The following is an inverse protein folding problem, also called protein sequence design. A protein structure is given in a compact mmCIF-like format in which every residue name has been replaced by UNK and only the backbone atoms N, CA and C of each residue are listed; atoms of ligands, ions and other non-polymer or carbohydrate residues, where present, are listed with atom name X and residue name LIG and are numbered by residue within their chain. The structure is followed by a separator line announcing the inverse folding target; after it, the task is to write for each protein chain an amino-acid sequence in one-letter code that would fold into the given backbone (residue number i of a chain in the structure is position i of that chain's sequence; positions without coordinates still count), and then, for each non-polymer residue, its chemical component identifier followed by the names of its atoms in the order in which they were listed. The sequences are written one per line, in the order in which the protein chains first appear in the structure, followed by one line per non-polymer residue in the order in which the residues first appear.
data_IF_742046719184
#
_entry.id   IF_742046719184
#
_cell.length_a   1.000
_cell.length_b   1.000
_cell.length_c   1.000
_cell.angle_alpha   90.00
_cell.angle_beta   90.00
_cell.angle_gamma   90.00
#
_symmetry.space_group_name_H-M   'P 1'
#
loop_
_entity.id
_entity.type
_entity.pdbx_description
1 polymer ?
#
# COMPACT_ATOMS: atom_id res chain seq x y z
N UNK A 1 -1.28 43.74 12.88
CA UNK A 1 -3.04 43.59 12.31
C UNK A 1 -2.97 42.29 11.85
N UNK A 2 -3.57 41.39 12.14
CA UNK A 2 -3.56 40.15 11.87
C UNK A 2 -4.94 40.34 11.44
N UNK A 3 -4.94 39.67 9.71
CA UNK A 3 -6.07 40.10 8.57
C UNK A 3 -6.96 38.48 9.18
N UNK A 4 -8.11 37.80 9.70
CA UNK A 4 -8.64 36.81 9.44
C UNK A 4 -9.32 36.88 8.27
N UNK A 5 -9.19 35.61 7.69
CA UNK A 5 -10.12 35.85 6.20
C UNK A 5 -11.07 34.64 6.37
N UNK A 6 -12.32 35.33 6.40
CA UNK A 6 -13.49 34.27 6.33
C UNK A 6 -13.56 33.16 5.30
N UNK A 7 -12.91 31.93 5.63
CA UNK A 7 -13.56 30.84 4.25
C UNK A 7 -14.73 30.38 4.22
N UNK A 8 -15.47 30.16 3.83
CA UNK A 8 -17.12 29.60 3.92
C UNK A 8 -16.59 28.39 3.54
N UNK A 9 -16.77 27.23 3.87
CA UNK A 9 -16.74 25.97 3.79
C UNK A 9 -17.82 25.60 3.28
N UNK A 10 -18.46 25.20 2.20
CA UNK A 10 -19.99 24.23 1.71
C UNK A 10 -19.56 22.95 1.96
N UNK A 11 -19.96 22.51 3.08
CA UNK A 11 -19.95 20.96 3.20
C UNK A 11 -21.50 20.19 2.74
N UNK A 12 -21.08 19.35 1.71
CA UNK A 12 -22.40 18.28 1.02
C UNK A 12 -22.71 17.07 2.24
N UNK A 13 -23.24 17.18 3.11
CA UNK A 13 -23.22 15.93 3.80
C UNK A 13 -24.17 14.72 3.22
N UNK A 14 -24.41 13.62 3.07
CA UNK A 14 -25.15 12.66 3.00
C UNK A 14 -25.61 12.11 4.44
N UNK A 15 -26.87 12.45 4.37
CA UNK A 15 -27.80 11.93 5.95
C UNK A 15 -27.93 10.55 5.52
N UNK A 16 -27.15 9.82 6.28
CA UNK A 16 -27.47 8.05 6.36
C UNK A 16 -28.99 7.72 6.57
N UNK A 17 -29.27 8.73 7.34
CA UNK A 17 -30.89 8.42 8.03
C UNK A 17 -31.72 8.70 7.16
N UNK A 18 -31.77 9.62 6.42
CA UNK A 18 -32.72 10.29 5.74
C UNK A 18 -32.69 10.26 3.83
N UNK A 19 -31.11 9.99 3.80
CA UNK A 19 -30.78 9.89 1.98
C UNK A 19 -30.93 10.87 1.76
N UNK A 20 -30.87 12.12 1.99
CA UNK A 20 -30.85 14.05 1.77
C UNK A 20 -29.66 14.14 1.89
N UNK A 21 -28.97 15.10 0.77
CA UNK A 21 -27.50 15.87 0.77
C UNK A 21 -27.76 17.23 1.25
N UNK A 22 -27.74 17.20 2.61
CA UNK A 22 -27.80 18.50 3.95
C UNK A 22 -27.10 19.11 3.43
N UNK A 23 -27.37 20.67 3.27
CA UNK A 23 -26.54 21.57 3.43
C UNK A 23 -26.10 22.35 4.75
N UNK A 24 -24.99 21.99 5.21
CA UNK A 24 -24.30 22.64 6.59
C UNK A 24 -23.37 23.50 6.39
N UNK A 25 -24.42 24.51 6.52
CA UNK A 25 -23.22 26.27 6.64
C UNK A 25 -22.43 26.21 7.97
N UNK A 26 -21.66 25.45 8.28
CA UNK A 26 -20.70 25.54 9.45
C UNK A 26 -20.01 26.78 9.19
N UNK A 27 -20.48 28.52 9.49
CA UNK A 27 -19.74 29.49 10.11
C UNK A 27 -18.62 29.16 11.14
N UNK A 28 -17.73 28.76 10.68
CA UNK A 28 -16.38 29.17 12.08
C UNK A 28 -15.41 29.54 11.16
N UNK A 29 -15.41 30.71 11.64
CA UNK A 29 -14.37 31.82 11.28
C UNK A 29 -13.17 31.10 12.11
N UNK A 30 -12.10 30.48 11.22
CA UNK A 30 -11.21 29.33 11.82
C UNK A 30 -10.39 30.75 11.32
N UNK A 31 -8.80 30.95 12.19
CA UNK A 31 -7.95 31.32 11.74
C UNK A 31 -7.19 30.44 10.82
N UNK A 32 -6.99 31.05 9.59
CA UNK A 32 -5.80 30.27 8.86
C UNK A 32 -4.58 29.53 9.79
N UNK A 33 -4.23 30.23 10.31
CA UNK A 33 -2.79 30.53 10.94
C UNK A 33 -2.42 28.67 12.31
N UNK A 34 -3.77 28.04 12.24
CA UNK A 34 -4.49 27.13 13.32
C UNK A 34 -3.98 26.28 12.29
N UNK A 35 -4.27 25.61 11.32
CA UNK A 35 -4.21 24.31 10.78
C UNK A 35 -2.64 23.68 11.14
N UNK A 36 -2.61 23.11 11.99
CA UNK A 36 -0.87 22.40 12.25
C UNK A 36 -1.35 21.36 10.99
N UNK A 37 0.46 21.07 10.14
CA UNK A 37 0.54 19.91 9.72
C UNK A 37 -0.47 18.48 9.73
N UNK A 38 -0.37 18.23 11.07
CA UNK A 38 -1.55 17.16 11.45
C UNK A 38 -2.44 17.15 10.86
N UNK A 39 -3.19 18.13 11.09
CA UNK A 39 -4.72 18.41 10.78
C UNK A 39 -4.87 18.55 9.18
N UNK A 40 -3.94 18.81 8.22
CA UNK A 40 -3.68 18.43 7.18
C UNK A 40 -3.78 17.27 6.89
N UNK A 41 -2.76 16.70 6.91
CA UNK A 41 -2.39 14.77 7.45
C UNK A 41 -3.33 14.15 7.95
N UNK A 42 -4.68 14.71 8.98
CA UNK A 42 -5.94 14.01 8.98
C UNK A 42 -6.88 13.83 7.98
N UNK A 43 -7.23 14.80 7.86
CA UNK A 43 -7.81 15.25 6.86
C UNK A 43 -7.68 14.60 5.16
N UNK A 44 -6.12 14.52 4.57
CA UNK A 44 -5.64 14.46 3.72
C UNK A 44 -5.75 12.44 4.13
N UNK A 45 -5.88 11.98 4.90
CA UNK A 45 -5.83 10.79 5.49
C UNK A 45 -7.33 10.21 5.46
N UNK A 46 -8.53 10.38 5.69
CA UNK A 46 -9.62 10.48 5.35
C UNK A 46 -9.95 10.09 4.09
N UNK A 47 -9.70 10.75 2.80
CA UNK A 47 -9.80 10.98 1.52
C UNK A 47 -8.96 10.22 1.21
N UNK A 48 -7.71 9.79 1.00
CA UNK A 48 -6.68 8.40 1.19
C UNK A 48 -7.78 7.11 1.57
N UNK A 49 -8.22 6.87 2.52
CA UNK A 49 -8.83 5.79 3.14
C UNK A 49 -9.69 5.67 2.53
N UNK A 50 -10.37 6.69 1.99
CA UNK A 50 -11.62 6.74 1.04
C UNK A 50 -11.37 5.56 -0.57
N UNK A 51 -9.83 6.61 -0.59
CA UNK A 51 -9.69 6.31 -1.98
C UNK A 51 -9.12 4.50 -2.14
N UNK A 52 -8.04 4.54 -1.12
CA UNK A 52 -7.54 3.13 -1.36
C UNK A 52 -8.50 2.46 -0.70
N UNK A 53 -9.85 2.21 -0.25
CA UNK A 53 -11.07 1.30 0.00
C UNK A 53 -11.90 1.11 -1.25
N UNK A 54 -11.49 1.88 -2.13
CA UNK A 54 -12.78 2.06 -3.62
C UNK A 54 -11.75 1.35 -4.67
N UNK A 55 -10.30 1.38 -4.85
CA UNK A 55 -9.37 0.82 -5.85
C UNK A 55 -9.46 -0.08 -6.57
N UNK A 56 -9.53 -1.52 -5.98
CA UNK A 56 -9.25 -2.36 -6.26
C UNK A 56 -10.03 -2.91 -7.30
N UNK A 57 -9.68 -2.93 -8.85
CA UNK A 57 -10.51 -2.93 -9.81
C UNK A 57 -9.67 -3.70 -10.95
N UNK A 58 -9.94 -4.44 -10.71
CA UNK A 58 -8.57 -5.43 -11.99
C UNK A 58 -8.66 -5.42 -13.52
N UNK A 59 -8.45 -4.09 -13.65
CA UNK A 59 -8.08 -4.31 -15.27
C UNK A 59 -6.90 -3.16 -15.52
N UNK A 60 -5.14 -3.51 -15.21
CA UNK A 60 -4.36 -2.93 -15.27
C UNK A 60 -4.19 -3.36 -17.04
N UNK A 61 -3.87 -2.38 -17.69
CA UNK A 61 -2.92 -2.39 -18.91
C UNK A 61 -2.06 -1.35 -18.69
N UNK A 62 -0.67 -1.93 -19.22
CA UNK A 62 0.82 -1.32 -19.09
C UNK A 62 1.40 -0.02 -18.17
N UNK A 63 2.22 -0.40 -17.79
CA UNK A 63 3.40 0.99 -17.11
C UNK A 63 2.46 1.13 -16.19
N UNK A 64 1.49 0.74 -14.96
CA UNK A 64 0.37 1.57 -14.41
C UNK A 64 1.67 1.98 -12.95
N UNK A 65 2.12 1.13 -12.22
CA UNK A 65 2.79 1.65 -11.47
C UNK A 65 3.84 2.35 -11.45
N UNK A 66 4.60 2.63 -12.72
CA UNK A 66 5.56 3.26 -13.25
C UNK A 66 5.02 4.74 -12.67
N UNK A 67 3.90 4.90 -12.97
CA UNK A 67 3.32 6.22 -13.20
C UNK A 67 2.72 6.71 -12.19
N UNK A 68 2.20 5.83 -11.32
CA UNK A 68 0.90 5.94 -10.45
C UNK A 68 1.53 5.32 -8.91
N UNK A 69 1.68 6.28 -7.90
CA UNK A 69 2.41 5.80 -6.37
C UNK A 69 1.92 7.17 -5.93
N UNK A 70 1.44 7.04 -4.59
CA UNK A 70 0.92 7.97 -3.71
C UNK A 70 2.11 8.84 -3.08
N UNK A 71 2.51 9.94 -2.62
CA UNK A 71 3.62 10.67 -1.96
C UNK A 71 4.07 9.85 -0.92
N UNK A 72 5.17 10.22 -0.66
CA UNK A 72 5.92 9.84 0.75
C UNK A 72 4.75 9.96 1.79
N UNK A 73 4.78 11.28 1.90
CA UNK A 73 3.80 11.97 2.73
C UNK A 73 2.60 11.13 2.68
N UNK A 74 2.05 11.32 2.14
CA UNK A 74 0.67 10.33 2.05
C UNK A 74 0.60 8.98 2.17
N UNK A 75 1.65 8.09 1.99
CA UNK A 75 1.62 7.26 2.77
C UNK A 75 2.17 7.18 3.98
N UNK A 76 3.06 8.29 4.80
CA UNK A 76 3.16 8.15 6.28
C UNK A 76 2.48 8.57 6.72
N UNK A 77 1.09 9.59 5.98
CA UNK A 77 0.19 9.93 6.49
C UNK A 77 -1.41 8.95 6.90
N UNK A 78 -1.18 8.05 6.09
CA UNK A 78 -2.06 6.68 5.86
C UNK A 78 -2.26 5.90 6.96
N UNK A 79 -0.48 5.36 6.52
CA UNK A 79 -0.45 4.24 7.28
C UNK A 79 -0.51 4.24 9.07
N UNK A 80 0.04 5.70 9.51
CA UNK A 80 -0.27 6.46 11.14
C UNK A 80 -1.49 6.22 11.29
N UNK A 81 -2.64 6.87 10.39
CA UNK A 81 -3.83 6.84 10.83
C UNK A 81 -4.71 5.43 10.58
N UNK A 82 -3.77 4.58 9.78
CA UNK A 82 -4.61 3.06 10.44
C UNK A 82 -4.34 2.28 11.84
N UNK A 83 -3.30 2.71 12.53
CA UNK A 83 -2.94 2.66 13.79
C UNK A 83 -2.46 1.39 14.01
N UNK A 84 -1.81 0.92 12.89
CA UNK A 84 -0.96 -0.57 13.06
C UNK A 84 0.01 -0.66 13.60
N UNK A 85 0.01 -1.72 14.68
CA UNK A 85 1.38 -2.09 15.44
C UNK A 85 2.17 -3.51 14.55
N UNK A 86 3.47 -3.26 14.96
CA UNK A 86 4.54 -4.43 14.40
C UNK A 86 5.02 -5.12 15.52
N UNK A 87 4.99 -6.12 15.82
CA UNK A 87 6.34 -7.03 16.81
C UNK A 87 7.91 -6.55 16.27
N UNK A 88 7.76 -6.40 15.59
CA UNK A 88 9.29 -5.45 15.08
C UNK A 88 9.44 -4.10 14.75
N UNK A 89 10.23 -3.29 14.46
CA UNK A 89 10.60 -1.81 13.94
C UNK A 89 10.19 -1.72 12.11
N UNK A 90 9.70 -2.99 11.76
CA UNK A 90 8.94 -2.82 10.38
C UNK A 90 7.59 -3.28 10.43
N UNK A 91 6.72 -2.36 8.95
CA UNK A 91 5.58 -2.08 8.77
C UNK A 91 5.77 -2.37 7.06
N UNK A 92 4.96 -3.65 6.47
CA UNK A 92 4.94 -3.69 5.12
C UNK A 92 3.66 -3.50 4.87
N UNK A 93 3.15 -2.43 3.51
CA UNK A 93 1.95 -2.34 3.01
C UNK A 93 2.00 -2.62 1.65
N UNK A 94 1.47 -3.61 1.07
CA UNK A 94 1.21 -4.37 -0.12
C UNK A 94 0.20 -3.62 -0.93
N UNK A 95 0.28 -2.32 -1.39
CA UNK A 95 -0.42 -1.50 -2.35
C UNK A 95 -0.86 -2.57 -3.51
N UNK A 96 -1.90 -3.27 -3.83
CA UNK A 96 -2.17 -4.07 -5.14
C UNK A 96 -3.15 -2.68 -5.40
N UNK A 97 -3.25 -1.76 -5.85
CA UNK A 97 -3.91 -0.73 -7.10
C UNK A 97 -2.80 -0.08 -7.35
N UNK A 98 -1.85 0.07 -6.91
CA UNK A 98 -0.52 0.89 -7.48
C UNK A 98 0.85 -0.09 -7.62
N UNK A 99 0.64 -1.52 -7.26
CA UNK A 99 1.04 -2.54 -7.45
C UNK A 99 2.73 -2.53 -6.46
N UNK A 100 2.49 -1.84 -5.60
CA UNK A 100 3.34 -0.54 -4.77
C UNK A 100 4.13 -2.03 -3.48
N UNK A 101 5.26 -2.27 -2.94
CA UNK A 101 5.34 -2.91 -1.84
C UNK A 101 5.92 -1.85 -1.11
N UNK A 102 5.50 -1.09 -0.01
CA UNK A 102 6.08 -0.12 0.91
C UNK A 102 6.76 -0.63 1.99
N UNK A 103 7.16 -0.81 2.64
CA UNK A 103 8.18 -0.58 3.74
C UNK A 103 8.47 0.54 4.78
N UNK A 104 7.56 0.34 5.61
CA UNK A 104 8.31 1.41 7.21
C UNK A 104 8.69 0.69 8.27
N UNK A 105 9.53 1.65 8.88
CA UNK A 105 9.87 1.58 10.01
C UNK A 105 9.95 2.52 11.64
N UNK A 106 9.69 2.17 12.06
CA UNK A 106 9.19 2.85 13.42
C UNK A 106 8.68 1.95 14.13
N UNK A 107 7.14 2.62 15.02
CA UNK A 107 6.53 1.99 15.66
C UNK A 107 4.87 2.44 15.45
N UNK A 108 3.86 2.32 16.08
CA UNK A 108 2.50 2.87 16.01
C UNK A 108 2.67 4.10 16.17
N UNK A 109 1.82 4.56 14.94
CA UNK A 109 1.76 6.26 14.99
C UNK A 109 2.75 6.93 14.72
N UNK A 110 3.89 6.12 14.27
CA UNK A 110 5.25 7.31 14.03
C UNK A 110 6.06 5.87 13.09
N UNK A 111 5.31 5.64 12.51
CA UNK A 111 5.68 4.85 10.93
C UNK A 111 6.59 5.49 9.66
N UNK A 112 7.45 5.74 9.54
CA UNK A 112 8.07 6.29 8.40
C UNK A 112 8.60 5.56 7.07
N UNK A 113 8.14 5.77 5.95
CA UNK A 113 8.58 5.10 4.50
C UNK A 113 10.16 4.96 4.40
N UNK A 114 10.84 3.83 4.50
CA UNK A 114 11.59 3.51 4.62
C UNK A 114 12.71 3.05 2.69
N UNK A 115 11.51 1.78 2.32
CA UNK A 115 11.49 2.08 0.94
C UNK A 115 9.88 1.56 0.17
N UNK A 116 9.84 1.94 -1.12
CA UNK A 116 9.28 1.97 -1.91
C UNK A 116 9.36 0.87 -3.30
N UNK A 117 9.10 -0.71 -3.45
CA UNK A 117 9.48 -1.18 -4.82
C UNK A 117 7.99 -1.28 -5.42
N UNK A 118 8.78 -0.96 -6.83
CA UNK A 118 7.42 -1.64 -8.15
C UNK A 118 7.25 -2.94 -7.59
N UNK A 119 6.04 -3.80 -8.04
CA UNK A 119 5.87 -5.29 -7.51
C UNK A 119 5.11 -6.05 -9.21
N UNK A 120 4.80 -7.21 -8.60
CA UNK A 120 3.39 -7.87 -9.40
C UNK A 120 3.00 -8.62 -8.28
N UNK A 121 1.78 -8.15 -8.14
CA UNK A 121 0.70 -8.65 -7.62
C UNK A 121 0.00 -9.80 -8.17
N UNK A 122 -1.47 -10.60 -7.23
CA UNK A 122 -2.31 -11.14 -8.03
C UNK A 122 -2.92 -11.26 -8.57
N UNK A 123 -3.39 -11.23 -10.02
CA UNK A 123 -4.35 -11.14 -10.93
C UNK A 123 -5.73 -10.94 -10.17
N UNK A 124 -7.03 -10.19 -11.52
CA UNK A 124 -8.11 -10.26 -10.51
C UNK A 124 -8.65 -11.32 -10.48
N UNK A 125 -8.53 -12.33 -10.97
CA UNK A 125 -9.26 -13.40 -10.35
C UNK A 125 -8.08 -14.68 -9.40
N UNK A 126 -6.88 -14.64 -9.17
CA UNK A 126 -6.63 -15.13 -8.14
C UNK A 126 -5.85 -13.87 -7.15
N UNK A 127 -6.08 -13.07 -6.89
CA UNK A 127 -5.62 -11.34 -5.81
C UNK A 127 -4.92 -11.88 -4.79
N UNK A 128 -3.63 -11.00 -4.80
CA UNK A 128 -3.25 -10.90 -3.08
C UNK A 128 -4.11 -10.71 -1.93
N UNK A 129 -4.14 -11.67 -1.07
CA UNK A 129 -5.42 -11.21 -0.47
C UNK A 129 -5.03 -10.15 0.65
N UNK A 130 -6.05 -9.65 1.13
CA UNK A 130 -6.67 -8.33 2.33
C UNK A 130 -6.75 -8.73 3.36
N UNK A 131 -5.90 -7.57 4.22
CA UNK A 131 -6.11 -7.65 5.68
C UNK A 131 -4.69 -7.43 6.22
N UNK A 132 -4.83 -7.80 7.91
CA UNK A 132 -3.27 -7.79 8.59
C UNK A 132 -3.40 -8.88 9.05
N UNK A 133 -1.41 -9.57 8.26
CA UNK A 133 -0.87 -10.84 8.88
C UNK A 133 0.30 -10.16 8.99
N UNK A 134 1.05 -11.48 9.49
CA UNK A 134 2.46 -11.66 9.86
C UNK A 134 2.94 -12.28 8.93
N UNK A 135 5.00 -11.82 8.63
CA UNK A 135 5.33 -12.65 8.11
C UNK A 135 5.71 -14.21 8.76
N UNK A 136 5.66 -15.46 8.04
CA UNK A 136 5.37 -16.69 8.92
C UNK A 136 6.58 -17.49 9.02
N UNK A 137 7.25 -17.43 7.15
CA UNK A 137 8.29 -18.14 7.03
C UNK A 137 9.63 -17.58 6.15
N UNK A 138 10.46 -17.83 6.02
CA UNK A 138 11.81 -17.23 5.16
C UNK A 138 12.69 -18.71 4.55
N UNK A 139 12.13 -18.53 3.35
CA UNK A 139 13.24 -19.63 2.52
C UNK A 139 14.66 -18.85 1.38
N UNK A 140 15.57 -19.39 2.14
CA UNK A 140 16.75 -19.00 1.14
C UNK A 140 16.42 -19.77 0.00
N UNK A 141 16.01 -21.01 -0.31
CA UNK A 141 16.46 -21.51 -1.17
C UNK A 141 15.33 -21.31 -2.00
N UNK A 142 13.83 -20.86 -1.83
CA UNK A 142 12.97 -20.56 -2.84
C UNK A 142 12.20 -21.71 -2.86
N UNK A 143 11.53 -21.96 -4.09
CA UNK A 143 10.84 -22.74 -4.91
C UNK A 143 11.46 -23.22 -6.23
N UNK A 144 11.59 -24.48 -6.63
CA UNK A 144 12.05 -24.76 -7.85
C UNK A 144 11.14 -25.39 -8.17
N UNK A 145 10.50 -25.56 -9.61
CA UNK A 145 9.58 -26.33 -10.04
C UNK A 145 10.14 -26.32 -11.65
N UNK A 146 9.72 -27.51 -12.47
CA UNK A 146 9.46 -27.82 -13.79
C UNK A 146 9.69 -26.72 -14.80
N UNK A 147 8.93 -25.56 -14.20
CA UNK A 147 8.75 -24.17 -15.23
C UNK A 147 9.45 -23.11 -14.67
N UNK A 148 9.67 -23.08 -13.23
CA UNK A 148 10.63 -21.81 -12.98
C UNK A 148 10.87 -22.02 -11.45
N UNK A 149 12.24 -21.16 -11.12
CA UNK A 149 12.50 -21.09 -9.88
C UNK A 149 12.47 -19.43 -9.19
N UNK A 150 11.94 -19.64 -8.18
CA UNK A 150 11.57 -18.24 -7.29
C UNK A 150 12.21 -18.11 -6.59
N UNK A 151 12.87 -17.34 -5.91
CA UNK A 151 14.28 -17.13 -4.70
C UNK A 151 14.99 -15.78 -4.29
N UNK A 152 14.49 -15.07 -3.14
CA UNK A 152 14.40 -16.06 -1.85
C UNK A 152 12.79 -15.96 -1.96
N UNK A 153 12.40 -16.51 -0.50
CA UNK A 153 10.72 -16.83 -0.48
C UNK A 153 10.32 -16.06 0.86
N UNK A 154 9.80 -15.10 1.07
CA UNK A 154 9.71 -14.73 2.27
C UNK A 154 7.79 -14.89 2.63
N UNK A 155 6.88 -15.80 2.90
CA UNK A 155 5.65 -16.03 3.25
C UNK A 155 4.91 -15.28 4.34
N UNK A 156 4.18 -14.38 4.12
CA UNK A 156 3.40 -13.59 4.72
C UNK A 156 1.95 -13.85 5.06
N UNK A 157 1.39 -15.07 4.77
CA UNK A 157 0.29 -15.60 5.55
C UNK A 157 -0.69 -17.12 5.46
N UNK A 158 0.15 -16.81 6.91
CA UNK A 158 0.49 -18.56 7.92
C UNK A 158 -0.45 -19.15 7.58
N UNK A 159 -0.47 -20.86 6.84
CA UNK A 159 -0.79 -21.74 6.45
C UNK A 159 -1.05 -21.68 5.17
N UNK A 160 -0.75 -20.75 4.73
CA UNK A 160 -0.93 -20.61 2.62
C UNK A 160 0.20 -20.45 2.27
N UNK A 161 0.64 -20.80 1.05
CA UNK A 161 1.60 -20.11 0.10
C UNK A 161 2.00 -19.03 -0.26
N UNK A 162 1.23 -17.93 -0.18
CA UNK A 162 1.01 -16.17 -0.34
C UNK A 162 2.63 -16.04 0.63
N UNK A 163 3.29 -15.56 -0.80
CA UNK A 163 4.53 -15.00 -0.20
C UNK A 163 5.10 -13.58 -1.10
N UNK A 164 6.27 -13.01 -0.71
CA UNK A 164 7.16 -12.75 -1.45
C UNK A 164 8.31 -13.18 -1.87
N UNK A 165 8.22 -13.29 -3.47
CA UNK A 165 9.32 -13.97 -4.00
C UNK A 165 9.81 -13.09 -5.25
N UNK A 166 11.25 -13.32 -6.02
CA UNK A 166 11.53 -12.98 -7.12
C UNK A 166 10.61 -13.10 -8.33
N UNK A 167 11.23 -12.25 -9.05
CA UNK A 167 10.16 -12.91 -10.56
C UNK A 167 10.73 -14.14 -10.79
N UNK A 168 10.24 -14.38 -11.92
CA UNK A 168 10.13 -15.60 -12.34
C UNK A 168 11.69 -16.15 -13.20
N UNK A 169 12.48 -16.75 -12.64
CA UNK A 169 13.47 -17.34 -13.19
C UNK A 169 13.29 -18.45 -13.99
N UNK A 170 14.29 -18.74 -14.42
CA UNK A 170 14.62 -20.42 -15.39
C UNK A 170 14.62 -21.52 -14.71
N UNK A 171 14.15 -22.34 -14.90
CA UNK A 171 14.40 -23.64 -13.59
C UNK A 171 15.73 -23.67 -13.12
N UNK A 172 16.32 -23.47 -11.89
CA UNK A 172 17.45 -23.88 -10.88
C UNK A 172 17.77 -22.74 -11.84
N UNK A 173 17.73 -21.49 -11.98
CA UNK A 173 18.97 -20.69 -12.22
C UNK A 173 17.83 -18.92 -11.57
N UNK A 174 18.91 -17.88 -11.31
CA UNK A 174 18.70 -16.73 -10.80
C UNK A 174 18.31 -15.76 -12.02
N UNK A 175 18.30 -16.67 -13.53
CA UNK A 175 18.51 -15.64 -14.37
C UNK A 175 16.57 -15.33 -14.60
N UNK A 176 16.33 -14.24 -14.29
CA UNK A 176 14.73 -13.76 -14.56
C UNK A 176 14.62 -13.70 -15.95
N UNK A 177 13.25 -13.96 -16.88
CA UNK A 177 12.72 -14.70 -17.65
C UNK A 177 11.49 -13.63 -17.84
N UNK A 178 10.57 -13.32 -16.64
CA UNK A 178 9.27 -12.36 -16.34
C UNK A 178 9.64 -10.95 -15.79
N UNK A 179 9.07 -10.09 -16.74
CA UNK A 179 9.61 -9.09 -16.38
C UNK A 179 8.21 -7.93 -16.01
N UNK A 180 7.26 -8.64 -15.36
CA UNK A 180 6.18 -8.45 -15.63
C UNK A 180 5.80 -7.29 -13.86
N UNK A 181 7.05 -6.56 -13.56
CA UNK A 181 6.70 -5.89 -12.45
C UNK A 181 6.07 -5.08 -12.45
N UNK A 182 4.65 -4.09 -11.77
CA UNK A 182 3.48 -3.11 -11.73
C UNK A 182 2.46 -3.39 -12.69
N UNK A 183 2.61 -4.87 -12.34
CA UNK A 183 0.90 -5.67 -13.13
C UNK A 183 0.51 -6.90 -12.02
N UNK A 184 -1.05 -6.88 -11.82
CA UNK A 184 -1.47 -8.02 -11.15
C UNK A 184 -1.53 -9.41 -12.15
N UNK A 185 -0.54 -9.88 -11.96
CA UNK A 185 -0.26 -10.84 -12.69
C UNK A 185 -0.36 -12.68 -12.38
N UNK A 186 0.05 -12.08 -10.66
CA UNK A 186 0.48 -13.96 -10.02
C UNK A 186 -0.99 -14.08 -9.61
N UNK A 187 -0.63 -15.54 -8.88
CA UNK A 187 -1.83 -16.16 -8.53
C UNK A 187 -1.85 -16.13 -7.12
N UNK A 188 -1.77 -14.40 -6.62
CA UNK A 188 -1.80 -14.25 -4.79
C UNK A 188 -0.69 -13.82 -4.26
N UNK A 189 0.66 -14.33 -5.28
CA UNK A 189 2.19 -14.27 -4.09
C UNK A 189 2.32 -12.72 -4.96
N UNK A 190 3.41 -11.99 -4.52
CA UNK A 190 3.76 -10.68 -4.47
C UNK A 190 5.16 -10.77 -5.22
N UNK A 191 5.70 -10.41 -6.81
CA UNK A 191 6.80 -10.80 -7.44
C UNK A 191 7.40 -9.84 -7.44
N UNK A 192 8.84 -9.78 -7.22
CA UNK A 192 9.59 -8.16 -6.44
C UNK A 192 10.88 -8.77 -7.88
N UNK A 193 11.37 -7.53 -7.72
CA UNK A 193 12.98 -7.77 -8.81
C UNK A 193 13.89 -8.64 -7.90
N UNK A 194 14.66 -9.59 -7.89
CA UNK A 194 15.79 -10.43 -7.40
C UNK A 194 16.69 -8.66 -6.10
N UNK A 195 16.82 -8.15 -6.30
CA UNK A 195 17.37 -7.03 -5.39
C UNK A 195 16.14 -6.65 -4.34
N UNK A 196 15.12 -6.62 -4.63
CA UNK A 196 14.30 -6.41 -4.23
C UNK A 196 13.93 -7.21 -2.71
N UNK A 197 13.48 -7.96 -3.30
CA UNK A 197 13.04 -9.68 -2.54
C UNK A 197 14.68 -9.71 -1.17
N UNK A 198 15.38 -9.71 -1.41
CA UNK A 198 16.74 -9.96 -0.95
C UNK A 198 16.69 -9.05 0.09
N UNK A 199 16.23 -7.39 -0.29
CA UNK A 199 16.29 -6.75 1.15
C UNK A 199 14.98 -6.96 1.98
N UNK A 200 13.96 -7.74 1.16
CA UNK A 200 13.06 -7.81 2.24
C UNK A 200 13.38 -9.57 3.30
N UNK A 201 14.17 -9.72 2.62
CA UNK A 201 14.79 -11.23 3.00
C UNK A 201 15.46 -11.22 4.20
N UNK A 202 16.67 -10.36 3.94
CA UNK A 202 17.41 -9.67 5.22
C UNK A 202 17.02 -9.12 6.20
#
# INVERSE_FOLDING_TARGET
MKTSTAIGFKLLYDNPSTGETEQVYAQKTVPIENYSAEWYAQRDAAAILKQVSSVYRGNYTTSYAANNDYSKTTKEVWINAKGYSSNTNYLVWINRAYQHVNVFTGSKGNWKLTKSFIVGTGAASTPTPVGVTTVSYKLKAGWTTGTYTVRPVVGFYPGTGYAFHSRLCYPGTDTEYDFSSGYPVSHGCVRMKHNDINWIYN
#
